data_IF_119687430065
#
_entry.id   IF_119687430065
#
_cell.length_a   1.000
_cell.length_b   1.000
_cell.length_c   1.000
_cell.angle_alpha   90.00
_cell.angle_beta   90.00
_cell.angle_gamma   90.00
#
_symmetry.space_group_name_H-M   'P 1'
#
loop_
_entity.id
_entity.type
_entity.pdbx_description
1 polymer ?
#
# COMPACT_ATOMS: atom_id res chain seq x y z
N UNK A 1 18.91 -44.73 16.25
CA UNK A 1 20.15 -43.86 16.10
C UNK A 1 19.78 -42.73 17.27
N UNK A 2 21.12 -43.19 18.17
CA UNK A 2 21.05 -42.06 19.11
C UNK A 2 21.71 -40.86 18.71
N UNK A 3 20.86 -40.03 19.04
CA UNK A 3 22.12 -38.46 18.59
C UNK A 3 22.71 -38.08 19.58
N UNK A 4 23.82 -38.11 19.47
CA UNK A 4 25.04 -37.99 20.93
C UNK A 4 24.00 -36.23 21.26
N UNK A 5 24.92 -35.79 22.28
CA UNK A 5 24.32 -34.95 23.51
C UNK A 5 24.67 -33.47 22.31
N UNK A 6 26.33 -33.33 21.68
CA UNK A 6 26.86 -32.62 21.15
C UNK A 6 25.95 -32.37 19.83
N UNK A 7 25.42 -33.00 18.89
CA UNK A 7 24.64 -32.47 17.81
C UNK A 7 23.32 -32.45 18.22
N UNK A 8 23.02 -32.77 19.09
CA UNK A 8 21.42 -32.03 19.96
C UNK A 8 21.46 -30.25 20.40
N UNK A 9 22.88 -30.16 20.63
CA UNK A 9 23.16 -28.94 21.45
C UNK A 9 23.71 -28.26 20.06
N UNK A 10 24.31 -28.30 19.13
CA UNK A 10 24.49 -27.91 18.10
C UNK A 10 23.25 -27.47 16.90
N UNK A 11 22.62 -28.52 17.05
CA UNK A 11 21.60 -28.44 16.25
C UNK A 11 20.07 -27.32 17.19
N UNK A 12 20.12 -27.51 18.47
CA UNK A 12 19.21 -26.38 19.17
C UNK A 12 20.15 -25.24 18.78
N UNK A 13 20.96 -25.04 19.25
CA UNK A 13 21.63 -23.71 19.22
C UNK A 13 21.60 -22.86 17.46
N UNK A 14 21.30 -23.90 16.37
CA UNK A 14 21.45 -22.92 14.95
C UNK A 14 20.08 -22.96 15.26
N UNK A 15 19.17 -24.07 15.33
CA UNK A 15 17.25 -23.02 15.50
C UNK A 15 17.31 -21.87 16.61
N UNK A 16 18.17 -22.17 17.69
CA UNK A 16 17.67 -20.85 18.66
C UNK A 16 18.20 -19.17 17.77
N UNK A 17 19.51 -19.49 16.99
CA UNK A 17 19.84 -18.58 15.92
C UNK A 17 18.97 -18.25 15.17
N UNK A 18 18.28 -18.67 14.13
CA UNK A 18 17.34 -18.38 13.44
C UNK A 18 16.48 -18.31 13.98
N UNK A 19 15.55 -18.27 15.11
CA UNK A 19 14.48 -18.48 15.91
C UNK A 19 14.88 -16.75 16.16
N UNK A 20 15.69 -16.18 16.86
CA UNK A 20 15.93 -14.97 17.15
C UNK A 20 16.06 -14.10 15.70
N UNK A 21 16.81 -14.52 14.88
CA UNK A 21 16.50 -13.95 13.44
C UNK A 21 15.59 -13.13 12.97
N UNK A 22 14.46 -14.44 12.89
CA UNK A 22 12.95 -14.27 12.39
C UNK A 22 12.22 -13.46 13.24
N UNK A 23 12.79 -13.44 14.58
CA UNK A 23 12.10 -12.38 15.56
C UNK A 23 12.42 -10.95 15.26
N UNK A 24 14.10 -10.95 15.04
CA UNK A 24 14.87 -9.51 14.67
C UNK A 24 14.07 -9.01 13.34
N UNK A 25 14.05 -10.02 12.67
CA UNK A 25 13.41 -9.52 11.10
C UNK A 25 11.92 -8.78 11.61
N UNK A 26 11.25 -9.64 12.57
CA UNK A 26 9.78 -8.76 12.90
C UNK A 26 9.54 -8.01 12.91
N UNK A 27 10.57 -7.51 14.16
CA UNK A 27 10.90 -6.18 14.80
C UNK A 27 11.39 -4.73 13.95
N UNK A 28 11.86 -5.52 12.51
CA UNK A 28 12.74 -4.68 11.97
C UNK A 28 11.57 -4.21 10.83
N UNK A 29 10.51 -4.92 10.39
CA UNK A 29 9.47 -4.87 9.35
C UNK A 29 8.51 -4.04 10.11
N UNK A 30 8.71 -3.76 11.68
CA UNK A 30 7.53 -3.24 12.09
C UNK A 30 8.48 -1.35 12.35
N UNK A 31 9.43 -1.44 12.41
CA UNK A 31 10.22 0.10 13.04
C UNK A 31 10.14 0.62 11.42
N UNK A 32 10.60 0.35 10.14
CA UNK A 32 10.80 0.93 8.89
C UNK A 32 9.90 0.73 8.03
N UNK A 33 8.62 0.71 8.67
CA UNK A 33 7.17 1.09 7.80
C UNK A 33 7.15 2.35 8.32
N UNK A 34 7.27 3.45 7.69
CA UNK A 34 6.46 4.81 8.05
C UNK A 34 5.48 5.91 6.66
N UNK A 35 4.50 6.49 7.58
CA UNK A 35 3.86 7.40 7.06
C UNK A 35 4.21 8.59 6.19
N UNK A 36 4.09 8.44 4.73
CA UNK A 36 4.58 9.44 4.48
C UNK A 36 3.14 10.00 3.90
N UNK A 37 3.34 11.57 4.13
CA UNK A 37 2.31 12.60 3.25
C UNK A 37 2.36 12.33 2.04
N UNK A 38 1.07 12.66 1.58
CA UNK A 38 0.69 12.35 0.14
C UNK A 38 0.48 13.75 -0.16
N UNK A 39 1.40 15.16 -0.80
CA UNK A 39 0.50 16.17 -0.93
C UNK A 39 0.15 16.64 -2.33
N UNK A 40 -1.31 16.64 -2.57
CA UNK A 40 -1.16 17.40 -4.20
C UNK A 40 -0.65 16.51 -5.41
N UNK A 41 -0.82 15.09 -5.18
CA UNK A 41 -0.24 14.24 -5.74
C UNK A 41 -1.41 13.98 -7.16
N UNK A 42 -0.98 14.23 -8.30
CA UNK A 42 -1.89 14.80 -9.31
C UNK A 42 -2.28 12.42 -9.67
N UNK A 43 -3.28 12.76 -10.11
CA UNK A 43 -4.06 11.46 -10.94
C UNK A 43 -4.54 11.44 -11.70
N UNK A 44 -4.62 10.64 -12.64
CA UNK A 44 -5.98 10.20 -13.86
C UNK A 44 -6.27 9.11 -14.04
N UNK A 45 -7.51 8.86 -14.68
CA UNK A 45 -8.35 7.90 -14.95
C UNK A 45 -9.67 7.87 -15.78
N UNK A 46 -10.03 6.30 -15.32
CA UNK A 46 -11.53 6.42 -15.81
C UNK A 46 -12.07 5.99 -14.80
N UNK A 47 -13.93 6.96 -14.85
CA UNK A 47 -15.14 6.49 -14.53
C UNK A 47 -15.68 5.67 -14.59
N UNK A 48 -16.82 4.40 -14.11
CA UNK A 48 -17.48 3.88 -13.85
C UNK A 48 -18.77 3.39 -12.80
N UNK A 49 -19.76 4.33 -13.26
CA UNK A 49 -20.83 3.88 -12.36
C UNK A 49 -21.69 4.61 -12.06
N UNK A 50 -22.29 4.66 -11.24
CA UNK A 50 -23.83 4.88 -11.15
C UNK A 50 -23.99 6.55 -10.04
N UNK A 51 -24.89 7.55 -10.60
CA UNK A 51 -25.31 8.97 -9.77
C UNK A 51 -26.72 8.17 -9.12
N UNK A 52 -26.58 8.19 -8.00
CA UNK A 52 -27.46 7.92 -7.02
C UNK A 52 -28.34 9.00 -6.39
N UNK A 53 -29.92 8.88 -6.74
CA UNK A 53 -30.54 10.15 -5.86
C UNK A 53 -30.08 11.72 -6.82
N UNK A 54 -30.17 11.21 -7.88
CA UNK A 54 -29.89 12.08 -9.02
C UNK A 54 -30.92 13.40 -8.92
N UNK A 55 -30.37 14.65 -9.06
CA UNK A 55 -31.00 15.94 -9.55
C UNK A 55 -30.81 16.72 -10.77
N UNK A 56 -31.38 16.56 -11.65
CA UNK A 56 -31.37 17.24 -12.65
C UNK A 56 -32.26 18.77 -13.37
N UNK A 57 -31.83 19.74 -13.01
CA UNK A 57 -32.14 20.91 -13.29
C UNK A 57 -31.68 22.12 -14.28
N UNK A 58 -32.15 22.55 -15.36
CA UNK A 58 -31.83 23.44 -16.41
C UNK A 58 -30.42 22.92 -16.94
N UNK A 59 -29.92 21.87 -16.64
CA UNK A 59 -28.39 21.18 -17.58
C UNK A 59 -27.95 21.02 -15.86
N UNK A 60 -28.03 21.55 -14.73
CA UNK A 60 -27.13 21.42 -14.16
C UNK A 60 -27.40 19.94 -13.17
N UNK A 61 -26.38 18.92 -13.18
CA UNK A 61 -26.93 17.56 -12.29
C UNK A 61 -26.27 17.69 -10.76
N UNK A 62 -27.12 17.00 -9.31
CA UNK A 62 -25.93 16.48 -8.44
C UNK A 62 -26.45 15.45 -7.91
N UNK A 63 -25.55 14.77 -7.50
CA UNK A 63 -26.36 13.32 -6.87
C UNK A 63 -24.88 12.39 -6.09
N UNK A 64 -25.43 11.48 -5.95
CA UNK A 64 -23.90 10.68 -4.70
C UNK A 64 -23.61 9.55 -5.85
N UNK A 65 -22.36 9.64 -6.56
CA UNK A 65 -21.84 8.54 -7.56
C UNK A 65 -21.31 7.38 -6.83
N UNK A 66 -21.32 6.51 -6.93
CA UNK A 66 -21.46 4.82 -6.51
C UNK A 66 -20.54 4.44 -7.89
N UNK A 67 -19.31 3.84 -7.55
CA UNK A 67 -18.33 3.42 -8.69
C UNK A 67 -17.24 3.24 -8.29
N UNK A 68 -17.20 2.85 -9.49
CA UNK A 68 -14.85 2.41 -9.41
C UNK A 68 -14.04 3.76 -10.25
N UNK A 69 -13.24 4.09 -9.59
CA UNK A 69 -12.08 4.96 -10.33
C UNK A 69 -10.77 3.82 -10.58
N UNK A 70 -10.73 3.49 -11.86
CA UNK A 70 -9.38 3.27 -12.45
C UNK A 70 -8.02 3.96 -12.93
N UNK A 71 -7.14 4.11 -12.44
CA UNK A 71 -6.41 5.32 -12.80
C UNK A 71 -5.13 5.08 -12.22
N UNK A 72 -4.06 5.88 -12.47
CA UNK A 72 -2.73 6.08 -12.41
C UNK A 72 -1.81 7.23 -11.68
N UNK A 73 -1.12 7.05 -10.78
CA UNK A 73 -0.27 8.08 -9.72
C UNK A 73 0.62 8.72 -11.41
N UNK A 74 0.63 10.19 -11.59
CA UNK A 74 1.02 10.87 -12.51
C UNK A 74 2.58 11.21 -11.82
N UNK A 75 2.83 11.62 -10.38
CA UNK A 75 4.08 12.21 -9.74
C UNK A 75 4.42 10.80 -9.20
N UNK A 76 5.14 10.97 -7.92
CA UNK A 76 6.48 10.32 -7.22
C UNK A 76 5.54 8.64 -6.87
N UNK A 77 4.18 8.88 -6.68
CA UNK A 77 3.99 7.41 -6.63
C UNK A 77 3.28 6.54 -7.73
N UNK A 78 4.35 6.92 -9.09
CA UNK A 78 3.83 5.81 -10.51
C UNK A 78 3.28 4.35 -9.71
N UNK A 79 2.02 4.02 -10.05
CA UNK A 79 1.38 2.84 -9.62
C UNK A 79 -0.17 3.28 -10.09
N UNK A 80 -0.77 1.85 -10.74
CA UNK A 80 -2.30 1.76 -11.39
C UNK A 80 -2.61 1.75 -9.81
N UNK A 81 -3.98 2.57 -9.56
CA UNK A 81 -4.61 2.09 -8.69
C UNK A 81 -5.96 2.19 -9.23
N UNK A 82 -7.07 0.79 -8.42
CA UNK A 82 -8.23 0.99 -8.47
C UNK A 82 -9.09 1.02 -7.34
N UNK A 83 -10.50 1.61 -7.13
CA UNK A 83 -10.67 2.45 -5.69
C UNK A 83 -11.93 2.57 -5.99
N UNK A 84 -12.69 1.72 -5.03
CA UNK A 84 -14.40 2.68 -4.41
C UNK A 84 -15.03 3.52 -4.69
N UNK A 85 -15.55 4.47 -4.88
CA UNK A 85 -15.77 6.08 -4.93
C UNK A 85 -17.23 5.94 -4.74
N UNK A 86 -17.84 6.36 -2.89
CA UNK A 86 -19.03 6.97 -2.85
C UNK A 86 -19.24 8.17 -2.38
N UNK A 87 -18.99 9.27 -3.82
CA UNK A 87 -18.52 10.86 -3.81
C UNK A 87 -19.99 11.32 -4.30
N UNK A 88 -20.01 12.57 -3.66
CA UNK A 88 -20.79 13.75 -4.10
C UNK A 88 -20.76 14.56 -5.62
N UNK A 89 -21.37 14.21 -6.56
CA UNK A 89 -20.92 14.94 -7.98
C UNK A 89 -21.93 15.78 -8.13
N UNK A 90 -21.19 17.14 -8.35
CA UNK A 90 -21.84 18.39 -9.53
C UNK A 90 -21.62 18.82 -9.95
N UNK A 91 -22.45 18.90 -11.13
CA UNK A 91 -21.73 18.98 -12.94
C UNK A 91 -23.11 19.56 -13.85
N UNK A 92 -22.84 19.63 -15.08
CA UNK A 92 -23.34 20.10 -15.74
C UNK A 92 -23.86 19.04 -16.66
N UNK A 93 -24.93 18.62 -17.84
CA UNK A 93 -25.45 17.64 -18.96
C UNK A 93 -25.85 18.51 -19.89
N UNK A 94 -25.23 18.36 -20.91
CA UNK A 94 -25.45 18.53 -22.03
C UNK A 94 -25.46 17.64 -23.28
N UNK A 95 -26.91 17.27 -24.01
CA UNK A 95 -26.70 16.31 -25.14
C UNK A 95 -26.11 14.47 -24.76
N UNK A 96 -26.43 14.57 -23.63
CA UNK A 96 -26.03 12.95 -22.66
C UNK A 96 -24.49 13.42 -22.14
N UNK A 97 -23.75 14.38 -22.77
CA UNK A 97 -22.14 14.61 -22.14
C UNK A 97 -22.19 15.30 -20.89
N UNK A 98 -21.08 14.77 -19.90
CA UNK A 98 -21.12 15.30 -18.22
C UNK A 98 -19.91 15.71 -18.63
N UNK A 99 -19.79 17.03 -17.65
CA UNK A 99 -18.79 17.25 -16.87
C UNK A 99 -18.83 17.98 -15.77
N UNK A 100 -18.13 17.69 -14.39
CA UNK A 100 -18.28 17.72 -12.91
C UNK A 100 -17.29 17.47 -12.19
N UNK A 101 -17.56 17.86 -10.72
CA UNK A 101 -16.25 18.12 -9.72
C UNK A 101 -16.97 16.89 -8.91
N UNK A 102 -16.09 15.67 -8.46
CA UNK A 102 -15.99 14.57 -8.01
C UNK A 102 -15.17 14.42 -6.55
N UNK A 103 -15.79 14.71 -5.26
CA UNK A 103 -15.10 14.44 -3.79
C UNK A 103 -15.30 13.48 -2.73
N UNK A 104 -14.36 12.45 -2.78
CA UNK A 104 -14.37 11.47 -1.36
C UNK A 104 -13.17 11.13 -0.52
N UNK A 105 -13.53 10.38 0.09
CA UNK A 105 -12.60 9.96 0.80
C UNK A 105 -12.16 8.75 0.56
N UNK A 106 -10.58 8.07 0.32
CA UNK A 106 -10.21 6.40 0.07
C UNK A 106 -9.44 6.12 1.40
N UNK A 107 -9.37 4.65 1.68
CA UNK A 107 -8.58 4.53 2.34
C UNK A 107 -7.19 3.48 1.60
N UNK A 108 -6.85 3.66 0.44
CA UNK A 108 -6.15 3.11 -0.12
C UNK A 108 -6.23 3.03 -2.01
N UNK A 109 -5.01 3.41 -2.55
CA UNK A 109 -3.62 3.19 -1.66
C UNK A 109 -3.21 4.43 -0.82
N UNK A 110 -3.56 5.27 -1.14
CA UNK A 110 -3.61 6.04 -0.11
C UNK A 110 -4.48 6.69 0.59
N UNK A 111 -4.57 6.77 2.69
CA UNK A 111 -5.04 7.19 2.85
C UNK A 111 -5.83 8.43 3.58
N UNK A 112 -6.98 8.94 2.92
CA UNK A 112 -6.48 10.35 2.28
C UNK A 112 -8.19 10.69 1.51
N UNK A 113 -8.29 11.94 0.97
CA UNK A 113 -9.05 12.92 0.02
C UNK A 113 -8.98 12.59 -1.13
N UNK A 114 -9.61 12.24 -2.07
CA UNK A 114 -9.48 12.63 -3.83
C UNK A 114 -10.22 13.53 -3.98
N UNK A 115 -9.86 14.47 -5.04
CA UNK A 115 -11.17 15.49 -5.26
C UNK A 115 -10.31 16.11 -6.63
N UNK A 116 -11.25 15.82 -7.63
CA UNK A 116 -10.97 16.40 -8.70
C UNK A 116 -12.57 16.70 -10.24
N UNK A 117 -11.71 16.76 -11.50
CA UNK A 117 -12.88 17.22 -12.64
C UNK A 117 -13.05 15.85 -13.13
N UNK A 118 -14.14 15.66 -13.81
CA UNK A 118 -14.97 14.53 -14.93
C UNK A 118 -14.97 15.61 -16.24
N UNK A 119 -14.42 14.71 -17.18
CA UNK A 119 -14.06 15.38 -17.95
C UNK A 119 -14.60 14.39 -19.71
N UNK A 120 -15.07 14.78 -20.29
CA UNK A 120 -15.55 14.22 -21.10
C UNK A 120 -16.54 12.50 -21.21
N UNK A 121 -17.46 13.16 -20.10
CA UNK A 121 -18.23 12.02 -19.52
C UNK A 121 -19.20 12.13 -20.30
N UNK A 122 -19.81 10.77 -20.21
CA UNK A 122 -21.02 10.31 -20.59
C UNK A 122 -22.15 9.86 -19.79
N UNK A 123 -23.27 10.74 -19.46
CA UNK A 123 -24.34 10.33 -18.48
C UNK A 123 -25.94 9.82 -18.79
N UNK A 124 -26.13 9.09 -18.62
CA UNK A 124 -27.51 8.40 -19.14
C UNK A 124 -28.35 8.78 -17.69
N UNK A 125 -29.33 10.05 -18.29
CA UNK A 125 -29.89 10.70 -17.42
C UNK A 125 -31.10 9.91 -16.78
N UNK A 126 -31.58 8.55 -17.42
CA UNK A 126 -32.61 7.42 -16.99
C UNK A 126 -32.50 7.03 -16.30
N UNK A 127 -31.24 5.97 -16.24
CA UNK A 127 -30.81 5.15 -15.63
C UNK A 127 -29.32 5.47 -14.31
N UNK A 128 -28.72 6.92 -14.38
CA UNK A 128 -27.79 7.42 -13.37
C UNK A 128 -26.54 6.75 -14.25
N UNK A 129 -26.43 5.86 -15.50
CA UNK A 129 -25.27 5.35 -15.40
C UNK A 129 -24.07 6.68 -16.18
N UNK A 130 -22.60 6.53 -15.16
CA UNK A 130 -21.79 7.75 -15.72
C UNK A 130 -20.47 6.86 -15.85
N UNK A 131 -20.05 7.27 -17.41
CA UNK A 131 -18.88 6.86 -17.55
C UNK A 131 -17.84 8.20 -17.66
N UNK A 132 -16.62 8.17 -18.23
CA UNK A 132 -15.89 9.88 -18.10
C UNK A 132 -14.40 9.29 -18.08
N UNK A 133 -13.44 10.40 -18.32
CA UNK A 133 -12.27 10.72 -17.90
C UNK A 133 -12.03 11.15 -16.40
N UNK A 134 -11.34 11.15 -15.49
CA UNK A 134 -11.17 11.48 -14.55
C UNK A 134 -9.96 12.14 -14.33
N UNK A 135 -9.40 13.85 -13.74
CA UNK A 135 -8.70 14.17 -13.78
C UNK A 135 -8.38 15.16 -12.35
N UNK A 136 -7.73 14.45 -11.34
CA UNK A 136 -7.49 15.20 -9.98
C UNK A 136 -6.26 15.30 -9.27
N UNK A 137 -6.44 15.27 -7.79
CA UNK A 137 -5.39 15.40 -7.23
C UNK A 137 -5.91 14.37 -5.99
N UNK A 138 -4.85 13.95 -5.24
CA UNK A 138 -4.98 13.12 -3.62
C UNK A 138 -4.14 13.86 -2.63
N UNK A 139 -4.75 13.78 -1.32
CA UNK A 139 -4.01 14.61 -0.28
C UNK A 139 -4.61 13.08 0.52
N UNK A 140 -3.11 12.86 1.33
CA UNK A 140 -3.72 11.82 2.69
C UNK A 140 -2.19 10.99 2.85
N UNK A 141 -1.95 10.34 3.50
CA UNK A 141 -0.74 9.75 3.71
C UNK A 141 -0.72 7.90 3.04
N UNK A 142 0.32 7.68 2.91
CA UNK A 142 0.70 6.17 2.02
C UNK A 142 1.76 5.47 3.00
N UNK A 143 1.68 3.97 3.37
CA UNK A 143 2.85 3.52 3.64
C UNK A 143 3.93 3.54 3.14
N UNK A 144 5.16 3.94 3.41
CA UNK A 144 6.59 3.51 2.55
C UNK A 144 7.83 2.23 3.07
N UNK A 145 8.34 1.51 2.64
CA UNK A 145 9.65 1.50 3.44
C UNK A 145 10.93 2.57 3.26
N UNK A 146 11.31 2.52 4.59
CA UNK A 146 12.02 3.34 4.34
C UNK A 146 13.40 3.01 3.72
N UNK A 147 14.16 3.84 3.08
CA UNK A 147 15.69 3.28 2.73
C UNK A 147 16.67 2.98 3.54
N UNK A 148 16.83 3.31 5.34
CA UNK A 148 16.86 3.03 6.49
C UNK A 148 16.80 1.25 6.86
N UNK A 149 15.88 1.07 6.71
CA UNK A 149 15.09 -0.37 6.34
C UNK A 149 15.71 -1.28 5.72
N UNK A 150 16.23 -0.96 4.27
CA UNK A 150 16.71 -1.68 3.88
C UNK A 150 18.23 -1.78 4.13
N UNK A 151 18.83 -0.98 4.68
CA UNK A 151 20.23 -0.96 5.18
C UNK A 151 20.14 -1.72 6.35
N UNK A 152 19.51 -1.72 7.26
CA UNK A 152 19.45 -1.75 8.41
C UNK A 152 19.11 -3.93 8.48
N UNK A 153 17.93 -3.81 7.49
CA UNK A 153 17.83 -5.38 6.60
C UNK A 153 19.63 -5.98 6.66
N UNK A 154 20.24 -5.46 5.53
CA UNK A 154 21.36 -5.79 4.86
C UNK A 154 22.51 -6.09 6.42
N UNK A 155 22.72 -5.13 7.02
CA UNK A 155 23.38 -5.30 8.48
C UNK A 155 22.44 -6.27 9.64
N UNK A 156 21.61 -6.47 9.85
CA UNK A 156 21.34 -7.61 10.64
C UNK A 156 21.20 -8.89 9.35
N UNK A 157 21.21 -8.91 8.32
CA UNK A 157 21.95 -10.62 7.00
C UNK A 157 23.42 -10.32 7.53
N UNK A 158 24.02 -9.37 7.62
CA UNK A 158 25.65 -9.77 7.70
C UNK A 158 26.11 -10.01 9.09
N UNK A 159 25.23 -9.78 10.10
CA UNK A 159 25.34 -9.96 11.32
C UNK A 159 25.13 -11.37 12.06
N UNK A 160 24.04 -12.19 10.98
CA UNK A 160 23.63 -13.40 10.99
C UNK A 160 24.84 -14.32 10.61
N UNK A 161 24.90 -13.74 9.57
CA UNK A 161 25.79 -14.62 8.65
C UNK A 161 27.56 -14.81 9.24
N UNK A 162 27.75 -13.78 9.88
CA UNK A 162 28.99 -13.64 11.08
C UNK A 162 29.16 -14.63 12.29
N UNK A 163 27.48 -14.51 12.82
CA UNK A 163 27.51 -14.85 14.33
C UNK A 163 27.23 -16.02 13.90
N UNK A 164 26.39 -16.98 12.82
CA UNK A 164 26.49 -18.24 12.77
C UNK A 164 27.80 -19.22 12.87
N UNK A 165 29.09 -18.81 12.23
CA UNK A 165 30.28 -19.42 12.21
C UNK A 165 31.09 -19.30 13.68
N UNK A 166 30.61 -17.87 14.66
CA UNK A 166 31.09 -17.45 16.00
C UNK A 166 30.44 -18.63 16.87
N UNK A 167 29.05 -18.82 16.80
CA UNK A 167 28.40 -19.71 17.61
C UNK A 167 29.12 -21.41 17.19
N UNK A 168 29.14 -21.90 15.71
CA UNK A 168 29.65 -23.13 15.68
C UNK A 168 31.11 -23.16 16.40
N UNK A 169 32.10 -21.90 16.01
CA UNK A 169 33.55 -21.88 16.73
C UNK A 169 33.35 -21.78 18.07
N UNK A 170 32.01 -21.20 18.79
CA UNK A 170 32.03 -21.27 20.48
C UNK A 170 31.60 -22.22 20.81
N UNK A 171 30.74 -23.03 20.26
CA UNK A 171 30.16 -24.74 20.59
C UNK A 171 31.32 -25.33 20.66
N UNK A 172 32.23 -25.61 19.42
CA UNK A 172 33.65 -26.82 19.13
C UNK A 172 34.76 -26.32 20.46
N UNK A 173 34.84 -25.26 20.95
CA UNK A 173 35.83 -24.63 21.53
C UNK A 173 35.46 -25.24 22.96
N UNK A 174 34.08 -24.63 22.99
CA UNK A 174 33.98 -25.22 24.58
C UNK A 174 33.25 -26.96 24.90
N UNK A 175 33.33 -27.38 23.65
CA UNK A 175 33.28 -28.79 24.23
C UNK A 175 34.46 -29.16 24.17
N UNK A 176 35.91 -29.13 23.36
CA UNK A 176 37.00 -29.43 23.93
C UNK A 176 37.80 -28.96 25.09
N UNK A 177 37.04 -28.23 25.98
CA UNK A 177 37.70 -28.23 27.62
C UNK A 177 37.10 -29.30 28.87
N UNK A 178 36.10 -30.06 28.42
CA UNK A 178 35.76 -31.30 28.94
C UNK A 178 36.39 -32.71 28.72
N UNK A 179 37.74 -32.53 28.01
CA UNK A 179 38.77 -33.85 27.78
C UNK A 179 39.83 -33.90 28.11
N UNK A 180 40.20 -32.54 28.76
CA UNK A 180 41.33 -32.70 29.59
C UNK A 180 41.32 -33.09 31.11
#
# INVERSE_FOLDING_TARGET
MDLDRETVWQIGATVAAVALFVVALAVLSQVFVNDVAVENEPISGELDGNIQNMTVQDGSVSGTFDGELEGDFEGNLSKEFDVELTANVEGTVDDGAMTGTLEDNVEQPVEGTISGDIENGSLDTESGDLTGEFSGTVNGTTEEVSADGGIALVALIGAFVVAMPLIGYGIRRATHEDEE
#
